data_IF_057332309980
#
_entry.id   IF_057332309980
#
_cell.length_a   1.000
_cell.length_b   1.000
_cell.length_c   1.000
_cell.angle_alpha   90.00
_cell.angle_beta   90.00
_cell.angle_gamma   90.00
#
_symmetry.space_group_name_H-M   'P 1'
#
loop_
_entity.id
_entity.type
_entity.pdbx_description
1 polymer ?
#
# COMPACT_ATOMS: atom_id res chain seq x y z
N UNK A 1 6.79 7.21 29.89
CA UNK A 1 5.56 7.33 29.15
C UNK A 1 5.58 8.38 28.91
N UNK A 2 5.59 8.13 27.23
CA UNK A 2 5.84 9.74 26.57
C UNK A 2 3.95 9.36 26.54
N UNK A 3 2.93 10.77 26.93
CA UNK A 3 1.66 10.75 26.81
C UNK A 3 1.48 11.02 25.44
N UNK A 4 1.02 10.49 24.53
CA UNK A 4 0.54 10.94 23.17
C UNK A 4 -0.59 10.71 22.77
N UNK A 5 -1.29 11.61 22.84
CA UNK A 5 -2.66 11.99 22.26
C UNK A 5 -2.95 11.84 20.69
N UNK A 6 -3.94 10.67 20.68
CA UNK A 6 -3.72 11.17 19.16
C UNK A 6 -4.40 11.89 18.03
N UNK A 7 -3.61 12.02 17.37
CA UNK A 7 -3.97 13.36 15.66
C UNK A 7 -5.00 12.89 15.08
N UNK A 8 -6.38 13.26 15.12
CA UNK A 8 -7.57 13.10 14.71
C UNK A 8 -8.02 14.12 13.97
N UNK A 9 -8.49 14.62 12.95
CA UNK A 9 -9.25 15.30 11.74
C UNK A 9 -10.40 14.91 11.42
N UNK A 10 -10.98 13.49 11.51
CA UNK A 10 -12.72 13.67 11.96
C UNK A 10 -13.00 12.65 12.93
N UNK A 11 -14.37 13.27 13.26
CA UNK A 11 -15.17 12.81 14.73
C UNK A 11 -15.67 11.49 14.62
N UNK A 12 -15.95 10.66 15.37
CA UNK A 12 -16.21 9.58 15.41
C UNK A 12 -18.14 9.29 14.70
N UNK A 13 -19.00 10.45 14.11
CA UNK A 13 -19.48 10.73 13.69
C UNK A 13 -19.09 10.88 12.32
N UNK A 14 -18.13 11.26 11.80
CA UNK A 14 -17.62 11.56 10.17
C UNK A 14 -17.76 13.10 9.91
N UNK A 15 -17.54 13.91 11.19
CA UNK A 15 -17.87 15.59 10.95
C UNK A 15 -16.15 15.67 11.11
N UNK A 16 -16.14 16.80 10.28
CA UNK A 16 -14.55 17.25 10.15
C UNK A 16 -14.25 18.53 11.49
N UNK A 17 -13.66 18.01 11.87
CA UNK A 17 -12.73 19.10 13.52
C UNK A 17 -12.38 20.83 12.42
N UNK A 18 -13.08 21.38 13.37
CA UNK A 18 -13.13 22.87 12.63
C UNK A 18 -11.82 23.72 12.90
N UNK A 19 -11.12 22.98 13.77
CA UNK A 19 -9.27 23.14 13.33
C UNK A 19 -8.53 22.55 12.02
N UNK A 20 -9.41 21.56 11.24
CA UNK A 20 -8.67 21.48 10.16
C UNK A 20 -9.68 21.47 9.11
N UNK A 21 -10.86 22.51 8.69
CA UNK A 21 -11.80 22.39 8.04
C UNK A 21 -11.43 23.01 6.72
N UNK A 22 -9.93 22.85 6.54
CA UNK A 22 -9.49 24.18 5.21
C UNK A 22 -8.70 22.67 4.60
N UNK A 23 -8.92 21.19 5.01
CA UNK A 23 -8.84 20.28 3.95
C UNK A 23 -8.37 20.20 2.46
N UNK A 24 -6.95 20.03 2.44
CA UNK A 24 -6.35 20.26 0.63
C UNK A 24 -6.64 19.21 0.17
N UNK A 25 -7.87 18.43 0.34
CA UNK A 25 -8.65 17.27 -0.38
C UNK A 25 -9.66 17.80 -1.23
N UNK A 26 -9.39 17.60 -2.53
CA UNK A 26 -10.93 17.72 -2.99
C UNK A 26 -11.49 16.57 -2.97
N UNK A 27 -13.30 17.11 -3.27
CA UNK A 27 -14.14 15.87 -3.47
C UNK A 27 -13.58 14.92 -4.18
N UNK A 28 -13.57 15.01 -5.00
CA UNK A 28 -12.76 14.10 -6.28
C UNK A 28 -12.07 13.08 -5.90
N UNK A 29 -10.94 13.70 -4.98
CA UNK A 29 -9.97 13.09 -4.21
C UNK A 29 -10.13 12.19 -3.29
N UNK A 30 -11.34 12.67 -2.36
CA UNK A 30 -12.13 11.86 -1.35
C UNK A 30 -12.62 10.93 -2.03
N UNK A 31 -13.52 10.92 -2.80
CA UNK A 31 -14.41 9.74 -3.65
C UNK A 31 -13.55 8.87 -4.30
N UNK A 32 -12.21 9.15 -5.18
CA UNK A 32 -11.59 8.10 -5.13
C UNK A 32 -10.81 7.34 -4.56
N UNK A 33 -10.07 7.83 -3.14
CA UNK A 33 -10.00 7.36 -2.22
C UNK A 33 -10.61 6.32 -1.17
N UNK A 34 -11.83 7.01 -1.60
CA UNK A 34 -13.31 5.62 -0.99
C UNK A 34 -13.38 4.77 -1.52
N UNK A 35 -13.43 4.58 -3.45
CA UNK A 35 -13.89 3.49 -4.18
C UNK A 35 -12.53 3.16 -4.04
N UNK A 36 -11.31 2.88 -3.92
CA UNK A 36 -10.09 2.35 -3.46
C UNK A 36 -10.25 1.46 -2.17
N UNK A 37 -10.31 2.05 -1.33
CA UNK A 37 -10.76 1.13 -0.12
C UNK A 37 -11.72 0.10 -0.48
N UNK A 38 -13.14 0.60 -0.90
CA UNK A 38 -13.83 -0.28 -1.10
C UNK A 38 -13.28 -1.48 -2.11
N UNK A 39 -12.65 -1.60 -3.37
CA UNK A 39 -12.19 -2.28 -4.48
C UNK A 39 -11.05 -3.01 -3.30
N UNK A 40 -10.26 -2.46 -2.32
CA UNK A 40 -9.43 -3.13 -1.55
C UNK A 40 -9.91 -4.53 -0.67
N UNK A 41 -10.75 -3.51 -0.16
CA UNK A 41 -11.97 -4.41 0.48
C UNK A 41 -12.40 -5.78 -0.08
N UNK A 42 -13.10 -5.50 -1.15
CA UNK A 42 -13.71 -6.54 -1.84
C UNK A 42 -12.43 -7.44 -2.54
N UNK A 43 -11.35 -7.17 -3.35
CA UNK A 43 -10.22 -7.93 -3.39
C UNK A 43 -9.64 -8.65 -2.52
N UNK A 44 -9.97 -8.43 -1.07
CA UNK A 44 -9.26 -9.26 -0.48
C UNK A 44 -10.08 -10.51 0.36
N UNK A 45 -11.54 -10.20 0.03
CA UNK A 45 -12.90 -10.96 0.52
C UNK A 45 -13.03 -12.09 -0.89
N UNK A 46 -12.97 -11.60 -1.69
CA UNK A 46 -12.33 -12.59 -3.28
C UNK A 46 -11.17 -12.95 -2.64
N UNK A 47 -10.00 -13.01 -3.15
CA UNK A 47 -9.25 -13.38 -2.58
C UNK A 47 -8.99 -14.32 -1.27
N UNK A 48 -9.37 -14.31 -0.12
CA UNK A 48 -9.41 -14.97 0.80
C UNK A 48 -10.05 -16.20 0.62
N UNK A 49 -11.63 -16.08 -0.05
CA UNK A 49 -12.62 -17.36 -0.77
C UNK A 49 -11.69 -18.31 -1.24
N UNK A 50 -10.89 -17.72 -2.63
CA UNK A 50 -9.65 -18.45 -2.84
C UNK A 50 -8.62 -19.68 -2.75
N UNK A 51 -8.07 -18.54 -1.68
CA UNK A 51 -7.49 -19.32 -0.68
C UNK A 51 -8.03 -20.44 -0.30
N UNK A 52 -8.90 -20.03 0.45
CA UNK A 52 -10.18 -21.24 1.36
C UNK A 52 -10.20 -22.45 0.28
N UNK A 53 -10.57 -22.05 -0.95
CA UNK A 53 -10.77 -23.63 -1.96
C UNK A 53 -9.19 -23.82 -2.92
N UNK A 54 -8.24 -23.44 -2.29
CA UNK A 54 -7.29 -24.22 -2.40
C UNK A 54 -6.91 -23.72 -4.14
N UNK A 55 -7.26 -22.34 -4.56
CA UNK A 55 -7.31 -22.09 -5.92
C UNK A 55 -5.67 -21.32 -6.03
N UNK A 56 -5.73 -20.78 -4.57
CA UNK A 56 -4.29 -19.93 -4.67
C UNK A 56 -3.45 -20.30 -3.61
N UNK A 57 -2.15 -20.30 -3.27
CA UNK A 57 -1.56 -20.70 -2.08
C UNK A 57 -1.71 -20.32 -0.78
N UNK A 58 -1.81 -18.77 -1.04
CA UNK A 58 -1.83 -18.08 0.44
C UNK A 58 -2.28 -16.67 -0.15
N UNK A 59 -2.85 -16.01 0.95
CA UNK A 59 -3.52 -14.54 0.87
C UNK A 59 -3.17 -13.54 2.38
N UNK A 60 -3.28 -12.90 2.68
CA UNK A 60 -3.76 -11.75 3.34
C UNK A 60 -3.53 -10.54 3.03
N UNK A 61 -4.94 -10.25 3.67
CA UNK A 61 -5.56 -8.92 3.29
C UNK A 61 -5.37 -7.97 4.80
N UNK A 62 -5.81 -6.73 4.15
CA UNK A 62 -5.65 -5.75 5.07
C UNK A 62 -6.41 -4.89 5.73
N UNK A 63 -7.92 -5.63 6.28
CA UNK A 63 -8.89 -5.01 6.72
C UNK A 63 -8.92 -4.25 7.96
N UNK A 64 -9.15 -3.21 7.56
CA UNK A 64 -9.20 -1.88 9.10
C UNK A 64 -8.25 -0.90 8.42
N UNK A 65 -7.11 -1.69 8.04
CA UNK A 65 -5.84 -1.01 8.00
C UNK A 65 -5.85 0.41 6.67
N UNK A 66 -6.70 0.18 5.72
CA UNK A 66 -7.14 0.29 4.48
C UNK A 66 -6.57 2.02 4.39
N UNK A 67 -7.35 2.50 5.21
CA UNK A 67 -7.58 4.14 5.28
C UNK A 67 -5.88 4.98 5.42
N UNK A 68 -4.99 3.63 6.66
CA UNK A 68 -4.04 4.25 7.13
C UNK A 68 -2.79 3.90 5.97
N UNK A 69 -3.13 2.86 4.76
CA UNK A 69 -2.39 2.66 3.96
C UNK A 69 -2.18 3.54 2.72
N UNK A 70 -3.74 3.82 2.48
CA UNK A 70 -3.93 4.47 1.10
C UNK A 70 -3.51 6.12 1.66
N UNK A 71 -4.15 6.51 2.58
CA UNK A 71 -3.60 7.76 3.12
C UNK A 71 -2.15 8.44 3.05
N UNK A 72 -1.89 7.30 3.76
CA UNK A 72 0.08 7.67 3.46
C UNK A 72 0.25 7.53 2.41
N UNK A 73 -0.01 6.57 1.55
CA UNK A 73 0.77 6.44 -0.41
C UNK A 73 0.47 7.59 -1.05
N UNK A 74 -1.19 8.51 -0.57
CA UNK A 74 -1.65 8.76 -1.63
C UNK A 74 -0.99 10.30 -1.42
N UNK A 75 -0.32 10.71 -0.20
CA UNK A 75 0.28 11.88 0.21
C UNK A 75 1.75 12.13 -0.23
N UNK A 76 2.07 10.84 -1.11
CA UNK A 76 3.56 10.82 -1.59
C UNK A 76 3.21 11.29 -3.57
N UNK A 77 4.49 11.90 -3.82
CA UNK A 77 4.77 12.12 -5.33
C UNK A 77 4.88 10.97 -5.89
N UNK A 78 4.52 10.75 -7.64
CA UNK A 78 5.07 9.41 -8.42
C UNK A 78 6.46 9.22 -8.23
N UNK A 79 7.50 10.24 -7.82
CA UNK A 79 8.93 10.03 -8.00
C UNK A 79 8.89 8.83 -6.43
N UNK A 80 8.57 9.48 -5.77
CA UNK A 80 8.56 8.68 -4.38
C UNK A 80 8.66 7.14 -4.28
N UNK A 81 9.51 6.33 -3.30
CA UNK A 81 9.72 4.89 -3.60
C UNK A 81 8.25 4.49 -2.18
N UNK A 82 8.13 3.56 -2.41
CA UNK A 82 7.57 2.40 -1.45
C UNK A 82 7.70 1.54 -1.24
N UNK A 83 8.51 1.23 0.17
CA UNK A 83 9.17 0.19 0.27
C UNK A 83 7.67 -1.14 1.53
N UNK A 84 7.19 -1.75 0.56
CA UNK A 84 6.19 -2.43 1.15
C UNK A 84 6.25 -3.74 2.24
N UNK A 85 5.69 -4.70 3.21
CA UNK A 85 5.67 -5.19 4.31
C UNK A 85 5.14 -6.76 3.63
N UNK A 86 3.83 -6.59 3.91
CA UNK A 86 2.59 -7.80 3.05
C UNK A 86 0.91 -7.22 3.26
N UNK A 87 0.71 -6.26 3.43
CA UNK A 87 -0.72 -5.76 3.95
C UNK A 87 -0.58 -4.52 2.50
N UNK A 88 0.07 -3.79 2.22
CA UNK A 88 0.28 -2.65 1.45
C UNK A 88 -0.83 -2.75 0.26
N UNK A 89 -1.58 -3.62 0.18
CA UNK A 89 -2.25 -3.33 -1.30
C UNK A 89 -2.98 -1.97 -1.51
N UNK A 90 -3.62 -1.72 -0.47
CA UNK A 90 -3.95 -0.41 -0.62
C UNK A 90 -2.73 0.46 -1.15
N UNK A 91 -1.88 0.78 -0.94
CA UNK A 91 -0.61 1.57 -1.25
C UNK A 91 -0.37 0.96 -2.70
N UNK A 92 0.06 -0.46 -3.42
CA UNK A 92 -0.49 -0.46 -4.12
C UNK A 92 -1.63 -0.03 -5.64
N UNK A 93 -2.55 0.01 -4.84
CA UNK A 93 -3.74 0.52 -6.05
C UNK A 93 -3.88 1.49 -6.08
N UNK A 94 -3.36 2.59 -5.00
CA UNK A 94 -3.36 4.28 -4.91
C UNK A 94 -1.99 4.52 -5.89
N UNK A 95 -1.10 3.75 -5.77
CA UNK A 95 -0.12 3.85 -7.12
C UNK A 95 -0.25 3.67 -8.42
N UNK A 96 -1.90 2.97 -8.91
CA UNK A 96 -2.13 2.73 -9.88
C UNK A 96 -1.69 1.54 -10.35
N UNK A 97 -1.33 0.37 -9.74
CA UNK A 97 -0.75 -0.92 -9.83
C UNK A 97 -2.13 -1.46 -10.68
N UNK A 98 -1.80 -2.06 -11.69
CA UNK A 98 -3.00 -2.88 -13.04
C UNK A 98 -3.50 -3.60 -12.17
N UNK A 99 -4.54 -3.93 -11.80
CA UNK A 99 -5.81 -5.47 -11.01
C UNK A 99 -5.09 -6.49 -11.96
N UNK A 100 -5.38 -6.60 -12.90
CA UNK A 100 -5.05 -7.71 -13.89
C UNK A 100 -3.25 -7.87 -13.29
N UNK A 101 -2.97 -6.84 -12.76
CA UNK A 101 -1.26 -7.74 -12.96
C UNK A 101 -1.16 -8.05 -11.47
N UNK A 102 -1.30 -7.71 -10.16
CA UNK A 102 -1.77 -8.06 -9.16
C UNK A 102 -2.59 -9.23 -9.21
N UNK A 103 -3.94 -9.43 -9.87
CA UNK A 103 -4.48 -11.02 -9.38
C UNK A 103 -3.48 -12.06 -10.14
N UNK A 104 -2.44 -11.67 -11.61
CA UNK A 104 -2.19 -12.73 -12.12
C UNK A 104 -0.45 -13.02 -10.82
N UNK A 105 -0.14 -12.26 -10.19
CA UNK A 105 0.64 -12.12 -9.44
C UNK A 105 0.38 -13.12 -7.93
N UNK A 106 -0.85 -12.85 -7.43
CA UNK A 106 -1.69 -13.57 -6.65
C UNK A 106 -2.08 -15.36 -7.12
N UNK A 107 -2.19 -15.53 -8.25
CA UNK A 107 -2.54 -16.88 -9.24
C UNK A 107 -0.95 -17.43 -9.28
N UNK A 108 0.04 -16.99 -9.52
CA UNK A 108 1.43 -17.07 -9.72
C UNK A 108 1.11 -17.58 -11.75
N UNK A 109 0.52 -17.46 -11.81
CA UNK A 109 0.43 -17.44 -13.56
C UNK A 109 1.04 -17.32 -14.58
N UNK A 110 0.95 -17.16 -15.78
CA UNK A 110 2.31 -17.27 -16.76
C UNK A 110 2.38 -15.75 -17.50
N UNK A 111 1.39 -14.76 -16.86
CA UNK A 111 1.31 -13.56 -16.78
C UNK A 111 1.50 -12.73 -15.99
N UNK A 112 1.93 -13.17 -14.08
CA UNK A 112 3.27 -12.65 -13.59
C UNK A 112 4.13 -11.94 -14.27
N UNK A 113 4.38 -10.68 -14.08
CA UNK A 113 5.32 -9.97 -14.14
C UNK A 113 6.92 -10.35 -13.67
N UNK A 114 6.28 -11.18 -12.52
CA UNK A 114 7.49 -11.37 -11.00
C UNK A 114 7.42 -12.96 -11.91
N UNK A 115 6.99 -13.78 -12.55
CA UNK A 115 7.47 -14.98 -12.88
C UNK A 115 7.16 -16.17 -12.24
N UNK A 116 6.15 -16.05 -11.31
CA UNK A 116 5.32 -16.86 -10.26
C UNK A 116 6.91 -17.47 -9.28
N UNK A 117 7.55 -16.53 -9.22
CA UNK A 117 8.41 -17.10 -8.30
C UNK A 117 8.81 -16.87 -6.44
N UNK A 118 7.36 -15.86 -6.24
CA UNK A 118 7.23 -15.56 -5.26
C UNK A 118 5.79 -16.35 -4.86
N UNK A 119 5.74 -16.40 -3.34
CA UNK A 119 4.33 -16.31 -2.93
C UNK A 119 3.55 -15.72 -3.22
N UNK A 120 2.35 -16.16 -3.59
CA UNK A 120 1.46 -14.89 -3.48
C UNK A 120 1.14 -13.81 -2.30
N UNK A 121 0.66 -12.85 -2.81
CA UNK A 121 0.84 -11.77 -2.36
C UNK A 121 2.31 -11.00 -1.34
N UNK A 122 3.06 -11.41 -2.54
CA UNK A 122 5.02 -10.58 -2.90
C UNK A 122 4.75 -9.92 -4.21
N UNK A 123 3.87 -9.19 -4.27
CA UNK A 123 3.97 -8.28 -5.36
C UNK A 123 4.85 -7.00 -5.53
N UNK A 124 5.16 -6.50 -6.62
CA UNK A 124 6.31 -5.34 -7.43
C UNK A 124 6.43 -5.09 -8.41
N UNK A 125 6.26 -3.56 -8.61
CA UNK A 125 6.29 -3.30 -9.72
C UNK A 125 7.26 -1.89 -9.61
N UNK A 126 8.13 -2.31 -10.53
CA UNK A 126 9.76 -1.02 -10.38
C UNK A 126 8.55 0.21 -11.41
N UNK A 127 7.77 -0.26 -12.33
CA UNK A 127 7.73 0.95 -12.91
C UNK A 127 6.75 2.45 -12.13
N UNK A 128 6.41 1.56 -11.07
CA UNK A 128 4.92 2.66 -10.08
C UNK A 128 6.51 2.63 -8.92
N UNK A 129 7.76 2.63 -8.63
CA UNK A 129 8.35 2.39 -7.67
C UNK A 129 7.60 1.98 -6.21
N UNK A 130 7.27 1.10 -6.55
CA UNK A 130 7.04 -0.39 -5.49
C UNK A 130 8.02 -1.67 -5.34
N UNK A 131 8.41 -1.37 -4.38
CA UNK A 131 9.66 -2.46 -4.41
C UNK A 131 8.80 -3.85 -4.09
N UNK A 132 9.65 -4.94 -4.33
CA UNK A 132 9.26 -6.26 -3.96
C UNK A 132 9.36 -6.76 -2.64
N UNK A 133 7.76 -7.04 -2.03
CA UNK A 133 7.87 -7.85 -1.05
C UNK A 133 8.61 -9.18 -0.69
N UNK A 134 8.69 -9.18 0.52
CA UNK A 134 9.53 -10.46 0.91
C UNK A 134 9.29 -10.73 2.16
N UNK A 135 8.97 -12.06 2.42
CA UNK A 135 8.73 -12.81 3.87
C UNK A 135 9.45 -12.02 5.04
N UNK A 136 10.90 -11.83 4.83
CA UNK A 136 11.37 -11.91 6.22
C UNK A 136 10.67 -10.33 6.97
N UNK A 137 10.57 -10.32 7.99
CA UNK A 137 9.77 -9.27 8.80
C UNK A 137 11.25 -8.26 8.74
N UNK A 138 11.10 -6.81 8.95
CA UNK A 138 11.76 -5.77 9.23
C UNK A 138 12.55 -5.57 8.52
N UNK A 139 13.43 -6.47 7.89
CA UNK A 139 14.71 -6.59 6.73
C UNK A 139 14.26 -5.30 6.04
N UNK A 140 13.31 -4.80 5.39
CA UNK A 140 12.59 -3.92 4.29
C UNK A 140 13.30 -2.40 4.96
N UNK A 141 13.24 -2.35 6.03
CA UNK A 141 13.56 -1.20 7.32
C UNK A 141 14.43 -0.26 6.75
N UNK A 142 15.79 -1.37 7.01
CA UNK A 142 17.34 -0.82 6.48
C UNK A 142 17.61 -0.61 5.11
N UNK A 143 16.99 -1.68 3.95
CA UNK A 143 17.10 -1.59 3.01
C UNK A 143 16.29 -0.08 2.17
N UNK A 144 15.04 0.27 2.96
CA UNK A 144 14.67 1.77 2.75
C UNK A 144 15.53 2.72 3.32
N UNK A 145 15.99 2.58 4.22
CA UNK A 145 17.18 3.47 4.63
C UNK A 145 18.20 3.26 3.42
N UNK A 146 18.58 2.63 2.73
CA UNK A 146 19.87 2.67 2.42
C UNK A 146 19.37 3.12 1.09
N UNK A 147 17.78 3.01 0.02
CA UNK A 147 17.81 3.41 -0.35
C UNK A 147 17.49 5.06 -0.30
N UNK A 148 17.25 5.39 1.19
CA UNK A 148 17.19 7.04 0.74
C UNK A 148 18.73 7.77 0.96
N UNK A 149 19.63 6.76 1.34
CA UNK A 149 21.04 7.50 1.64
C UNK A 149 21.41 7.64 0.10
N UNK A 150 20.99 6.58 -0.69
CA UNK A 150 21.48 6.84 -2.05
C UNK A 150 20.65 8.02 -2.66
N UNK A 151 19.38 8.29 -2.43
CA UNK A 151 19.17 9.64 -3.06
C UNK A 151 19.64 10.82 -2.86
N UNK A 152 20.16 10.71 -1.36
CA UNK A 152 20.35 12.02 -0.91
C UNK A 152 22.00 12.09 -1.51
N UNK A 153 22.75 10.95 -1.50
CA UNK A 153 24.17 10.65 -2.20
C UNK A 153 24.03 11.75 -3.88
N UNK A 154 23.00 11.41 -4.42
CA UNK A 154 22.75 11.59 -5.60
C UNK A 154 22.19 12.69 -6.08
N UNK A 155 22.25 13.53 -4.92
CA UNK A 155 20.95 14.87 -4.77
C UNK A 155 19.55 14.69 -5.32
N UNK A 156 19.10 13.91 -5.20
CA UNK A 156 17.65 13.55 -5.59
C UNK A 156 16.92 13.79 -4.20
N UNK A 157 15.97 14.17 -5.00
CA UNK A 157 14.01 14.75 -3.97
C UNK A 157 13.06 14.01 -3.65
N UNK A 158 13.59 12.57 -4.10
CA UNK A 158 12.42 11.59 -3.67
C UNK A 158 12.18 11.42 -2.26
N UNK A 159 11.71 10.67 -1.82
CA UNK A 159 10.98 10.22 -0.42
C UNK A 159 11.00 8.81 -0.74
N UNK A 160 11.14 8.32 0.86
CA UNK A 160 10.60 6.52 0.89
C UNK A 160 10.19 6.74 1.83
N UNK A 161 8.44 5.88 1.32
CA UNK A 161 8.11 5.43 2.55
C UNK A 161 8.21 4.03 2.82
N UNK A 162 8.35 3.55 3.86
CA UNK A 162 8.30 2.12 4.49
C UNK A 162 7.49 2.00 5.88
N UNK A 163 6.82 0.51 5.29
CA UNK A 163 6.03 0.00 6.34
C UNK A 163 6.48 -1.00 7.05
N UNK A 164 5.71 -0.94 8.31
CA UNK A 164 6.23 -2.29 9.09
C UNK A 164 5.24 -2.70 10.51
#
# INVERSE_FOLDING_TARGET
MLDFKAFNILHPDGTVDKAHSDSSLTPDQLLFLYRLMLLNRRLDERMIMLQRQGRIGFYIGSAGEEAAIMGSAFALDEKDWIVPCYRELGAALVRGYPLFELICQFLGNAEDINKGRQMPNHYGNRAIRFASISSPVGTQIPQATGLSLAIKIRGGSEAVLVYF
#
